data_IF_586601575785
#
_entry.id   IF_586601575785
#
_cell.length_a   1.000
_cell.length_b   1.000
_cell.length_c   1.000
_cell.angle_alpha   90.00
_cell.angle_beta   90.00
_cell.angle_gamma   90.00
#
_symmetry.space_group_name_H-M   'P 1'
#
loop_
_entity.id
_entity.type
_entity.pdbx_description
1 polymer ?
#
# COMPACT_ATOMS: atom_id res chain seq x y z
N UNK A 1 33.79 -18.01 -52.85
CA UNK A 1 32.97 -17.23 -51.79
C UNK A 1 32.53 -18.09 -50.32
N UNK A 2 33.29 -17.65 -49.49
CA UNK A 2 33.07 -18.40 -47.84
C UNK A 2 31.69 -17.75 -47.48
N UNK A 3 30.97 -18.60 -47.92
CA UNK A 3 29.85 -18.10 -46.66
C UNK A 3 29.83 -17.97 -45.05
N UNK A 4 30.07 -17.30 -44.46
CA UNK A 4 30.26 -16.84 -42.67
C UNK A 4 28.67 -16.97 -42.35
N UNK A 5 28.15 -18.00 -42.35
CA UNK A 5 27.00 -18.32 -41.33
C UNK A 5 27.55 -17.77 -39.95
N UNK A 6 26.11 -16.59 -39.72
CA UNK A 6 26.38 -15.71 -38.27
C UNK A 6 26.18 -16.53 -37.40
N UNK A 7 26.80 -16.49 -36.21
CA UNK A 7 26.97 -16.78 -34.96
C UNK A 7 25.52 -15.98 -33.94
N UNK A 8 24.63 -15.87 -34.20
CA UNK A 8 23.61 -15.85 -33.43
C UNK A 8 22.65 -16.74 -32.51
N UNK A 9 22.98 -17.87 -32.85
CA UNK A 9 22.12 -18.83 -32.10
C UNK A 9 22.25 -19.81 -30.95
N UNK A 10 23.90 -19.03 -30.41
CA UNK A 10 24.13 -19.73 -29.08
C UNK A 10 23.80 -18.90 -27.84
N UNK A 11 22.83 -17.93 -28.14
CA UNK A 11 23.09 -17.24 -26.59
C UNK A 11 21.06 -17.57 -26.03
N UNK A 12 20.37 -17.94 -26.61
CA UNK A 12 19.11 -18.69 -26.39
C UNK A 12 19.26 -19.95 -25.46
N UNK A 13 19.92 -20.75 -25.73
CA UNK A 13 20.19 -21.81 -24.62
C UNK A 13 20.71 -21.23 -23.06
N UNK A 14 21.44 -20.43 -23.24
CA UNK A 14 21.98 -20.21 -22.28
C UNK A 14 21.56 -19.23 -21.11
N UNK A 15 20.43 -18.43 -21.36
CA UNK A 15 19.21 -18.03 -20.89
C UNK A 15 18.12 -19.06 -20.04
N UNK A 16 17.70 -20.03 -20.76
CA UNK A 16 16.83 -21.33 -20.79
C UNK A 16 17.62 -22.11 -19.61
N UNK A 17 18.73 -22.09 -19.59
CA UNK A 17 19.69 -23.12 -18.40
C UNK A 17 19.94 -22.00 -16.87
N UNK A 18 19.72 -21.27 -17.38
CA UNK A 18 20.52 -19.74 -16.02
C UNK A 18 19.36 -20.15 -15.36
N UNK A 19 17.85 -20.08 -15.43
CA UNK A 19 16.53 -19.81 -14.92
C UNK A 19 16.27 -21.36 -13.73
N UNK A 20 16.79 -22.81 -14.71
CA UNK A 20 16.98 -23.69 -14.07
C UNK A 20 18.11 -24.43 -13.20
N UNK A 21 19.18 -23.27 -12.97
CA UNK A 21 20.59 -23.41 -12.43
C UNK A 21 20.59 -22.72 -11.40
N UNK A 22 19.07 -22.24 -10.35
CA UNK A 22 18.86 -21.47 -9.67
C UNK A 22 19.18 -22.74 -8.22
N UNK A 23 19.94 -23.17 -7.48
CA UNK A 23 19.97 -24.29 -6.54
C UNK A 23 18.81 -24.14 -5.54
N UNK A 24 17.73 -25.48 -5.54
CA UNK A 24 16.63 -25.01 -5.17
C UNK A 24 16.31 -24.78 -3.64
N UNK A 25 17.43 -24.58 -2.71
CA UNK A 25 17.67 -24.26 -1.45
C UNK A 25 17.46 -22.69 -1.63
N UNK A 26 17.84 -22.03 -2.61
CA UNK A 26 18.24 -20.11 -2.68
C UNK A 26 16.30 -19.95 -3.06
N UNK A 27 15.53 -20.74 -3.41
CA UNK A 27 14.04 -20.40 -3.75
C UNK A 27 13.04 -20.65 -2.74
N UNK A 28 13.49 -22.02 -1.74
CA UNK A 28 13.10 -22.18 -0.54
C UNK A 28 13.75 -21.34 0.12
N UNK A 29 14.43 -20.64 0.51
CA UNK A 29 15.05 -19.18 1.59
C UNK A 29 13.64 -18.08 0.86
N UNK A 30 13.78 -17.71 -0.31
CA UNK A 30 13.03 -16.87 -0.87
C UNK A 30 11.56 -16.70 -0.48
N UNK A 31 10.99 -18.10 -0.93
CA UNK A 31 9.64 -18.40 -0.24
C UNK A 31 9.71 -18.39 1.23
N UNK A 32 10.18 -19.11 2.14
CA UNK A 32 10.33 -18.94 3.79
C UNK A 32 10.22 -17.63 3.89
N UNK A 33 11.14 -16.88 3.56
CA UNK A 33 10.97 -15.53 3.90
C UNK A 33 10.17 -14.24 3.54
N UNK A 34 9.30 -15.07 2.27
CA UNK A 34 8.17 -13.95 2.01
C UNK A 34 6.95 -14.84 2.60
N UNK A 35 6.71 -16.10 3.35
CA UNK A 35 5.79 -16.43 3.95
C UNK A 35 5.92 -15.45 5.27
N UNK A 36 7.21 -15.11 5.73
CA UNK A 36 7.38 -14.54 7.25
C UNK A 36 7.25 -13.01 7.04
N UNK A 37 7.35 -12.72 5.72
CA UNK A 37 6.86 -11.20 5.05
C UNK A 37 5.25 -11.06 5.03
N UNK A 38 4.65 -12.16 4.94
CA UNK A 38 2.86 -11.83 4.68
C UNK A 38 2.74 -12.42 5.68
N UNK A 39 3.09 -13.18 6.89
CA UNK A 39 2.85 -12.83 8.08
C UNK A 39 3.22 -12.06 9.23
N UNK A 40 4.12 -10.94 9.31
CA UNK A 40 4.39 -9.70 9.74
C UNK A 40 3.34 -8.55 9.05
N UNK A 41 3.01 -8.57 7.80
CA UNK A 41 2.26 -7.98 7.01
C UNK A 41 1.10 -8.35 7.68
N UNK A 42 0.44 -9.21 7.24
CA UNK A 42 -0.77 -9.33 7.63
C UNK A 42 -1.08 -9.57 8.99
N UNK A 43 -0.30 -9.82 10.69
CA UNK A 43 -0.59 -9.37 11.81
C UNK A 43 -0.79 -7.56 11.78
N UNK A 44 0.31 -7.20 11.22
CA UNK A 44 0.61 -5.64 11.12
C UNK A 44 -0.73 -5.11 11.00
N UNK A 45 -1.18 -5.37 9.30
CA UNK A 45 -2.39 -5.12 8.95
C UNK A 45 -3.72 -4.98 9.96
N UNK A 46 -3.75 -6.00 10.42
CA UNK A 46 -5.11 -6.86 11.44
C UNK A 46 -5.15 -5.79 12.49
N UNK A 47 -3.88 -5.88 13.10
CA UNK A 47 -4.11 -4.78 14.47
C UNK A 47 -3.95 -3.45 14.11
N UNK A 48 -3.72 -3.23 12.82
CA UNK A 48 -3.87 -1.47 12.01
C UNK A 48 -5.19 -1.34 12.02
N UNK A 49 -6.25 -2.24 11.34
CA UNK A 49 -7.65 -2.49 11.26
C UNK A 49 -8.67 -2.60 12.71
N UNK A 50 -8.03 -3.12 13.34
CA UNK A 50 -8.41 -3.44 14.65
C UNK A 50 -8.20 -1.59 15.44
N UNK A 51 -7.59 -1.28 15.53
CA UNK A 51 -6.84 0.00 16.42
C UNK A 51 -7.53 1.15 15.35
N UNK A 52 -7.83 1.58 13.94
CA UNK A 52 -8.80 2.31 13.18
C UNK A 52 -10.28 2.15 14.02
N UNK A 53 -9.97 0.87 13.81
CA UNK A 53 -12.49 0.84 14.28
C UNK A 53 -12.49 0.87 15.51
N UNK A 54 -11.37 0.84 16.50
CA UNK A 54 -11.38 1.08 17.78
C UNK A 54 -12.03 2.68 18.15
N UNK A 55 -10.77 3.29 17.06
CA UNK A 55 -10.79 4.85 17.68
C UNK A 55 -12.43 5.16 17.05
N UNK A 56 -12.24 4.83 16.05
CA UNK A 56 -13.60 4.98 15.30
C UNK A 56 -15.13 4.64 15.79
N UNK A 57 -15.21 4.05 16.75
CA UNK A 57 -16.29 3.56 17.25
C UNK A 57 -15.93 4.51 18.69
N UNK A 58 -14.98 4.40 19.43
CA UNK A 58 -14.70 5.85 20.26
C UNK A 58 -15.11 6.85 19.80
N UNK A 59 -14.69 7.56 18.99
CA UNK A 59 -15.38 9.26 18.41
C UNK A 59 -17.01 8.65 17.90
N UNK A 60 -17.30 7.68 17.47
CA UNK A 60 -18.78 7.98 17.61
C UNK A 60 -19.88 7.43 18.63
N UNK A 61 -18.96 6.94 20.09
CA UNK A 61 -19.77 7.00 20.99
C UNK A 61 -19.80 8.50 21.73
N UNK A 62 -18.57 9.04 21.78
CA UNK A 62 -18.03 10.50 21.70
C UNK A 62 -19.47 11.23 21.46
N UNK A 63 -19.84 11.13 20.28
CA UNK A 63 -21.05 12.00 19.55
C UNK A 63 -22.13 11.78 20.28
N UNK A 64 -22.79 10.27 20.27
CA UNK A 64 -23.73 9.91 20.90
C UNK A 64 -24.07 10.75 22.41
N UNK A 65 -22.66 10.25 22.79
CA UNK A 65 -22.84 11.04 24.65
C UNK A 65 -23.27 12.20 25.06
N UNK A 66 -23.14 12.96 23.81
CA UNK A 66 -23.25 14.98 23.67
C UNK A 66 -24.61 14.77 23.19
N UNK A 67 -25.38 14.32 22.73
CA UNK A 67 -26.66 14.21 21.39
C UNK A 67 -27.59 15.43 22.04
N UNK A 68 -28.04 15.08 23.07
CA UNK A 68 -28.74 16.26 23.92
C UNK A 68 -28.44 17.19 24.28
N UNK A 69 -27.32 17.67 23.98
CA UNK A 69 -26.51 18.82 24.65
C UNK A 69 -25.94 19.74 22.85
N UNK A 70 -26.66 20.48 21.96
CA UNK A 70 -26.53 20.26 20.87
C UNK A 70 -25.31 21.35 20.57
N UNK A 71 -24.69 22.26 21.27
CA UNK A 71 -23.47 22.73 21.55
C UNK A 71 -22.30 21.99 21.98
N UNK A 72 -22.58 21.20 22.60
CA UNK A 72 -20.93 20.43 22.91
C UNK A 72 -21.23 19.03 22.35
N UNK A 73 -22.14 18.56 21.48
CA UNK A 73 -22.45 17.89 20.43
C UNK A 73 -21.49 17.95 19.17
N UNK A 74 -21.61 19.32 19.02
CA UNK A 74 -20.52 19.62 17.86
C UNK A 74 -19.21 19.92 17.97
N UNK A 75 -19.07 20.46 19.26
CA UNK A 75 -17.95 21.05 19.56
C UNK A 75 -16.89 19.93 19.80
N UNK A 76 -17.56 19.16 21.32
CA UNK A 76 -16.37 17.78 21.35
C UNK A 76 -15.93 16.69 20.59
N UNK A 77 -16.37 16.64 19.50
CA UNK A 77 -15.73 15.29 18.76
C UNK A 77 -15.54 16.27 17.51
N UNK A 78 -15.25 17.31 17.41
CA UNK A 78 -14.97 18.68 16.34
C UNK A 78 -13.42 18.75 17.24
N UNK A 79 -13.50 18.92 18.52
CA UNK A 79 -12.01 18.99 18.78
C UNK A 79 -10.96 17.96 19.25
N UNK A 80 -12.04 16.69 19.74
CA UNK A 80 -11.21 15.64 19.47
C UNK A 80 -10.20 15.09 18.48
N UNK A 81 -11.42 15.70 16.86
CA UNK A 81 -11.06 15.23 15.50
C UNK A 81 -9.74 15.98 15.26
N UNK A 82 -9.57 17.60 15.41
CA UNK A 82 -9.00 18.40 15.23
C UNK A 82 -7.14 17.92 16.09
N UNK A 83 -7.53 17.28 17.12
CA UNK A 83 -6.49 16.96 18.58
C UNK A 83 -5.54 15.57 17.79
N UNK A 84 -6.45 14.98 17.23
CA UNK A 84 -5.68 13.19 16.49
C UNK A 84 -5.16 14.32 15.25
N UNK A 85 -5.68 14.81 14.46
CA UNK A 85 -5.12 15.47 13.48
C UNK A 85 -4.06 16.04 13.55
N UNK A 86 -4.02 17.05 14.19
CA UNK A 86 -2.90 17.47 14.81
C UNK A 86 -1.40 16.85 15.04
N UNK A 87 -1.86 16.00 16.03
CA UNK A 87 -0.82 14.61 16.69
C UNK A 87 -0.49 14.07 15.43
N UNK A 88 -1.24 13.53 14.62
CA UNK A 88 -1.28 12.53 13.37
C UNK A 88 0.13 13.49 12.60
N UNK A 89 -0.28 14.67 11.89
CA UNK A 89 0.97 15.64 11.63
C UNK A 89 2.25 15.95 12.37
N UNK A 90 1.84 16.01 13.91
CA UNK A 90 3.66 16.43 14.55
C UNK A 90 4.40 14.97 14.48
N UNK A 91 3.72 14.08 14.78
CA UNK A 91 4.46 12.37 14.69
C UNK A 91 4.99 12.63 13.19
N UNK A 92 4.17 12.69 12.17
CA UNK A 92 4.88 12.65 10.87
C UNK A 92 5.78 13.67 10.96
N UNK A 93 5.58 14.71 10.71
CA UNK A 93 6.57 15.40 10.87
C UNK A 93 7.82 15.93 10.76
N UNK A 94 7.72 15.29 12.09
CA UNK A 94 8.88 15.39 13.43
C UNK A 94 9.42 14.26 13.62
N UNK A 95 9.28 12.82 12.73
CA UNK A 95 9.59 11.61 12.93
C UNK A 95 9.90 11.09 11.88
N UNK A 96 8.78 10.88 11.04
CA UNK A 96 9.06 10.22 9.61
C UNK A 96 8.27 11.25 8.56
N UNK A 97 9.07 12.03 7.98
CA UNK A 97 8.22 12.94 7.05
C UNK A 97 8.08 12.10 5.40
N UNK A 98 8.66 11.12 5.63
CA UNK A 98 8.48 9.89 4.39
C UNK A 98 7.01 9.15 4.53
N UNK A 99 6.21 9.51 5.85
CA UNK A 99 5.08 8.49 6.26
C UNK A 99 4.31 9.61 5.88
N UNK A 100 4.10 10.62 4.71
CA UNK A 100 2.89 11.54 4.82
C UNK A 100 2.35 10.59 3.31
N UNK A 101 1.20 11.22 3.26
CA UNK A 101 0.29 10.66 2.10
C UNK A 101 -0.03 9.44 1.79
N UNK A 102 0.42 8.60 0.51
CA UNK A 102 -0.05 7.02 0.58
C UNK A 102 0.87 6.75 0.68
N UNK A 103 2.12 6.62 0.65
CA UNK A 103 3.13 5.60 0.75
C UNK A 103 3.86 4.69 -0.53
N UNK A 104 2.79 4.72 -1.55
CA UNK A 104 3.15 3.65 -2.31
C UNK A 104 3.86 3.96 -3.23
N UNK A 105 4.30 5.71 -3.43
CA UNK A 105 5.18 6.49 -4.20
C UNK A 105 6.76 6.18 -3.65
N UNK A 106 6.56 5.80 -1.76
CA UNK A 106 8.07 5.92 -0.95
C UNK A 106 8.33 4.19 -1.62
N UNK A 107 7.58 3.34 -1.65
CA UNK A 107 7.95 2.13 -2.26
C UNK A 107 8.09 1.60 -3.73
N UNK A 108 7.40 2.46 -4.36
CA UNK A 108 7.67 2.62 -5.89
C UNK A 108 9.43 3.11 -5.54
N UNK A 109 9.80 4.21 -4.85
CA UNK A 109 11.16 4.96 -4.88
C UNK A 109 12.22 4.51 -4.58
N UNK A 110 11.79 3.56 -3.55
CA UNK A 110 12.93 2.80 -2.97
C UNK A 110 12.82 1.38 -3.40
N UNK A 111 12.09 1.11 -4.32
CA UNK A 111 12.39 -0.42 -5.37
C UNK A 111 13.49 0.38 -6.59
N UNK A 112 13.17 1.07 -6.75
CA UNK A 112 14.17 2.00 -8.10
C UNK A 112 15.03 2.72 -7.03
N UNK A 113 15.50 2.73 -6.34
CA UNK A 113 16.44 2.90 -5.56
C UNK A 113 16.55 5.03 -5.14
N UNK A 114 15.11 5.17 -5.47
CA UNK A 114 15.66 6.93 -5.49
C UNK A 114 15.05 6.90 -4.33
N UNK A 115 14.55 6.40 -3.28
CA UNK A 115 14.23 6.90 -2.23
C UNK A 115 14.63 5.53 -0.71
N UNK A 116 15.02 5.92 -0.05
CA UNK A 116 15.66 5.16 1.39
C UNK A 116 14.22 4.73 2.06
N UNK A 117 14.38 3.62 2.55
CA UNK A 117 12.93 3.08 3.30
C UNK A 117 13.88 2.89 4.61
N UNK A 118 13.50 3.90 5.41
CA UNK A 118 13.53 3.82 7.01
C UNK A 118 12.77 2.97 8.05
N UNK A 119 12.49 1.63 8.11
CA UNK A 119 11.67 1.01 8.66
C UNK A 119 11.36 0.93 9.62
N UNK A 120 12.51 1.20 10.40
CA UNK A 120 12.45 0.70 11.90
C UNK A 120 11.73 2.14 12.34
N UNK A 121 11.49 3.80 11.64
CA UNK A 121 11.10 5.00 11.64
C UNK A 121 9.70 4.92 11.42
N UNK A 122 9.75 4.37 10.17
CA UNK A 122 8.16 4.62 9.68
C UNK A 122 7.30 3.35 10.13
N UNK A 123 7.85 2.78 10.38
CA UNK A 123 6.84 1.39 10.78
C UNK A 123 5.99 1.84 11.75
N UNK A 124 6.47 2.61 12.92
CA UNK A 124 5.45 2.59 14.16
C UNK A 124 4.89 4.41 13.76
N UNK A 125 5.46 5.79 13.22
CA UNK A 125 4.89 6.63 12.65
C UNK A 125 4.04 6.41 11.80
N UNK A 126 3.69 5.56 10.75
CA UNK A 126 2.48 5.51 9.79
C UNK A 126 2.01 4.45 10.42
N UNK A 127 1.87 3.50 11.35
CA UNK A 127 0.91 3.24 12.00
C UNK A 127 0.04 3.92 13.04
N UNK A 128 0.88 4.45 14.10
CA UNK A 128 0.23 5.61 14.91
C UNK A 128 -0.84 6.60 14.34
N UNK A 129 0.33 7.43 13.79
CA UNK A 129 -0.47 8.77 12.50
C UNK A 129 -1.59 8.10 11.65
N UNK A 130 -1.23 6.80 10.62
CA UNK A 130 -2.46 5.99 10.41
C UNK A 130 -3.99 5.78 11.10
N UNK A 131 -3.95 5.50 12.19
CA UNK A 131 -4.66 4.80 12.91
C UNK A 131 -5.23 6.51 13.92
N UNK A 132 -4.92 7.43 13.70
CA UNK A 132 -5.27 8.95 14.44
C UNK A 132 -5.78 9.64 13.24
N UNK A 133 -5.56 9.30 11.75
CA UNK A 133 -5.96 9.84 10.62
C UNK A 133 -7.52 9.53 10.07
N UNK A 134 -7.25 8.35 10.12
CA UNK A 134 -8.36 7.36 9.23
C UNK A 134 -9.57 7.15 10.21
N UNK A 135 -8.35 6.90 11.76
CA UNK A 135 -9.87 6.65 13.04
C UNK A 135 -10.67 7.60 13.25
N UNK A 136 -9.91 9.03 13.03
CA UNK A 136 -10.61 10.60 13.23
C UNK A 136 -11.93 10.48 12.43
N UNK A 137 -12.05 9.76 11.01
CA UNK A 137 -12.85 10.07 10.20
C UNK A 137 -12.52 10.87 8.78
N UNK A 138 -11.44 11.32 8.64
CA UNK A 138 -10.45 11.73 7.17
C UNK A 138 -11.20 10.55 6.05
N UNK A 139 -10.87 11.87 5.12
CA UNK A 139 -11.57 10.66 3.65
C UNK A 139 -10.01 10.39 3.82
N UNK A 140 -9.75 8.98 3.99
CA UNK A 140 -8.26 8.23 3.52
C UNK A 140 -8.78 6.78 4.17
N UNK A 141 -8.57 6.14 2.76
CA UNK A 141 -8.53 4.42 2.96
C UNK A 141 -7.00 3.88 3.48
N UNK A 142 -7.37 2.65 4.31
CA UNK A 142 -6.21 1.83 5.23
C UNK A 142 -5.24 1.43 4.22
N UNK A 143 -5.41 1.18 2.61
CA UNK A 143 -4.13 0.69 1.59
C UNK A 143 -2.89 1.23 1.57
N UNK A 144 -3.58 2.89 1.92
CA UNK A 144 -1.37 3.20 1.30
C UNK A 144 -1.01 2.81 3.06
N UNK A 145 -0.97 3.08 4.04
CA UNK A 145 -0.46 2.59 5.16
C UNK A 145 0.01 1.53 5.41
N UNK A 146 -1.18 0.41 4.82
CA UNK A 146 -0.62 -1.28 5.16
C UNK A 146 0.31 -1.15 4.12
N UNK A 147 0.29 -0.87 2.65
CA UNK A 147 1.00 -1.13 1.70
C UNK A 147 2.23 -0.43 1.92
N UNK A 148 2.61 0.19 2.42
CA UNK A 148 3.80 1.43 2.72
C UNK A 148 4.39 0.59 4.21
N UNK A 149 3.95 0.25 5.41
CA UNK A 149 4.15 -0.62 5.91
C UNK A 149 4.37 -2.05 5.98
N UNK A 150 4.08 -2.69 5.21
CA UNK A 150 4.25 -4.04 4.44
C UNK A 150 5.59 -4.28 3.32
N UNK A 151 5.80 -3.00 2.70
CA UNK A 151 6.56 -3.03 1.91
C UNK A 151 7.81 -2.58 2.94
N UNK A 152 7.77 -1.82 3.83
CA UNK A 152 8.84 -1.75 4.66
C UNK A 152 8.98 -3.24 5.81
N UNK A 153 8.73 -3.70 5.79
CA UNK A 153 8.55 -5.35 6.70
C UNK A 153 9.44 -5.87 5.47
N UNK A 154 9.22 -6.40 4.33
CA UNK A 154 9.79 -6.56 3.20
C UNK A 154 11.25 -6.15 3.20
N UNK A 155 11.39 -5.00 3.33
CA UNK A 155 12.86 -4.45 3.53
C UNK A 155 13.42 -4.81 4.95
N UNK A 156 12.53 -4.70 5.80
CA UNK A 156 13.35 -5.45 7.51
C UNK A 156 13.54 -6.89 7.45
N UNK A 157 12.57 -7.48 6.61
CA UNK A 157 13.13 -9.01 6.32
C UNK A 157 14.35 -9.20 5.60
N UNK A 158 14.51 -8.26 4.38
CA UNK A 158 15.25 -8.55 3.49
C UNK A 158 17.00 -8.21 4.23
N UNK A 159 16.66 -7.01 4.99
CA UNK A 159 17.99 -6.52 6.02
C UNK A 159 18.70 -7.36 6.78
N UNK A 160 17.49 -8.00 8.11
CA UNK A 160 18.25 -8.79 9.00
C UNK A 160 18.59 -10.25 8.50
N UNK A 161 17.83 -10.62 7.26
CA UNK A 161 18.27 -12.00 6.78
C UNK A 161 19.34 -11.74 5.69
N UNK A 162 20.31 -10.57 5.55
CA UNK A 162 21.05 -9.75 4.19
C UNK A 162 20.91 -10.70 2.79
N UNK A 163 20.18 -10.73 2.15
CA UNK A 163 19.42 -11.01 1.11
C UNK A 163 20.27 -10.01 -0.17
N UNK A 164 20.40 -10.89 -1.33
CA UNK A 164 21.18 -9.91 -2.42
C UNK A 164 19.89 -8.89 -2.98
N UNK A 165 19.86 -8.05 -3.89
CA UNK A 165 19.07 -6.56 -4.36
C UNK A 165 17.68 -7.64 -4.68
N UNK A 166 18.21 -8.39 -5.57
CA UNK A 166 17.10 -9.03 -6.33
C UNK A 166 15.59 -9.61 -5.57
N UNK A 167 16.38 -10.60 -4.05
CA UNK A 167 15.45 -10.68 -3.37
C UNK A 167 15.04 -9.63 -2.58
N UNK A 168 15.81 -8.63 -2.17
CA UNK A 168 15.23 -7.51 -1.83
C UNK A 168 14.15 -6.99 -1.91
N UNK A 169 14.11 -7.00 -3.20
CA UNK A 169 12.63 -5.99 -4.32
C UNK A 169 11.67 -6.92 -4.15
N UNK A 170 12.21 -8.38 -4.33
CA UNK A 170 10.97 -9.30 -4.00
C UNK A 170 10.48 -9.07 -3.24
N UNK A 171 11.20 -9.39 -2.02
CA UNK A 171 10.31 -9.19 -0.17
C UNK A 171 9.41 -7.75 -0.03
N UNK A 172 10.12 -6.55 -0.64
CA UNK A 172 9.65 -5.37 -0.71
C UNK A 172 8.17 -5.16 -1.35
N UNK A 173 8.29 -5.38 -2.53
CA UNK A 173 7.39 -5.44 -3.32
C UNK A 173 6.09 -7.13 -2.87
N UNK A 174 6.22 -7.84 -2.22
CA UNK A 174 5.51 -9.08 -1.66
C UNK A 174 5.34 -8.52 -0.50
N UNK A 175 5.89 -7.98 0.57
CA UNK A 175 5.45 -7.11 1.27
C UNK A 175 4.41 -6.05 1.22
N UNK A 176 4.72 -5.16 0.38
CA UNK A 176 3.36 -4.23 -0.28
C UNK A 176 2.19 -5.02 -0.82
N UNK A 177 1.94 -5.81 -1.34
CA UNK A 177 1.45 -6.71 -2.01
C UNK A 177 0.36 -7.23 -1.03
N UNK A 178 1.55 -7.76 0.20
CA UNK A 178 0.25 -8.55 1.24
C UNK A 178 -0.31 -7.54 1.58
N UNK A 179 0.21 -6.09 1.86
CA UNK A 179 -0.20 -5.04 3.03
C UNK A 179 -1.91 -4.64 1.66
N UNK A 180 -1.86 -4.66 0.68
CA UNK A 180 -2.43 -4.67 0.00
C UNK A 180 -3.65 -5.36 0.23
N UNK A 181 -3.69 -6.46 0.15
CA UNK A 181 -4.15 -7.78 0.42
C UNK A 181 -5.00 -8.08 2.05
N UNK A 182 -4.03 -6.81 2.76
CA UNK A 182 -4.28 -7.46 4.05
C UNK A 182 -5.59 -6.07 4.42
N UNK A 183 -5.51 -4.90 3.45
CA UNK A 183 -6.34 -4.11 3.65
C UNK A 183 -7.81 -4.10 3.15
N UNK A 184 -7.81 -4.95 2.07
CA UNK A 184 -9.43 -5.55 1.40
C UNK A 184 -9.51 -6.68 1.73
N UNK A 185 -8.68 -7.50 1.96
CA UNK A 185 -9.30 -9.38 1.80
C UNK A 185 -9.15 -9.64 0.40
N UNK A 186 -8.51 -8.82 -0.49
CA UNK A 186 -8.54 -9.56 -1.93
C UNK A 186 -6.97 -9.91 -2.39
N UNK A 187 -6.77 -11.38 -2.40
CA UNK A 187 -5.43 -11.95 -3.06
C UNK A 187 -4.99 -11.41 -3.98
N UNK A 188 -6.03 -11.79 -5.15
CA UNK A 188 -5.79 -11.78 -6.16
C UNK A 188 -5.61 -10.44 -6.81
N UNK A 189 -6.26 -9.42 -6.49
CA UNK A 189 -5.97 -8.26 -6.96
C UNK A 189 -4.41 -7.36 -6.22
N UNK A 190 -4.18 -7.33 -5.53
CA UNK A 190 -2.75 -7.55 -4.69
C UNK A 190 -2.16 -8.23 -5.42
N UNK A 191 -2.10 -9.27 -5.82
CA UNK A 191 -0.80 -9.77 -7.08
C UNK A 191 -1.07 -9.26 -8.54
N UNK A 192 -1.93 -8.53 -8.77
CA UNK A 192 -2.15 -7.88 -9.99
C UNK A 192 -1.22 -6.53 -9.67
N UNK A 193 -1.66 -6.16 -8.75
CA UNK A 193 -1.19 -4.77 -8.12
C UNK A 193 0.06 -4.91 -8.06
N UNK A 194 0.66 -5.60 -7.69
CA UNK A 194 2.67 -6.31 -7.74
C UNK A 194 3.10 -5.94 -9.19
N UNK A 195 2.36 -6.69 -10.33
CA UNK A 195 2.37 -6.54 -11.20
C UNK A 195 2.21 -5.94 -12.29
N UNK A 196 1.96 -4.98 -12.29
CA UNK A 196 0.89 -3.83 -12.93
C UNK A 196 1.28 -2.41 -12.25
N UNK A 197 1.48 -2.35 -11.08
CA UNK A 197 1.65 -0.97 -10.23
C UNK A 197 3.43 -0.97 -10.00
N UNK A 198 3.47 -2.03 -9.72
CA UNK A 198 5.12 -2.29 -8.92
C UNK A 198 6.16 -2.94 -10.07
N UNK A 199 5.67 -2.42 -10.75
CA UNK A 199 6.26 -3.14 -12.34
C UNK A 199 8.23 -2.88 -12.42
N UNK A 200 8.02 -1.15 -12.32
CA UNK A 200 9.56 -1.06 -12.97
C UNK A 200 10.69 -1.31 -12.52
N UNK A 201 11.10 -2.32 -10.88
CA UNK A 201 11.98 -2.87 -11.07
C UNK A 201 11.96 -4.41 -10.13
N UNK A 202 10.67 -4.68 -10.78
CA UNK A 202 10.76 -6.19 -10.34
C UNK A 202 10.60 -7.50 -11.45
N UNK A 203 12.14 -7.57 -11.25
CA UNK A 203 12.58 -8.74 -12.76
C UNK A 203 11.17 -9.73 -12.18
N UNK A 204 10.82 -9.83 -13.44
CA UNK A 204 9.60 -11.23 -13.92
C UNK A 204 10.31 -12.63 -13.74
N UNK A 205 10.37 -12.75 -12.63
CA UNK A 205 11.35 -14.19 -12.45
C UNK A 205 9.95 -15.31 -11.94
N UNK A 206 9.35 -16.53 -12.12
CA UNK A 206 8.26 -17.07 -11.96
C UNK A 206 8.61 -17.30 -10.59
N UNK A 207 9.87 -17.60 -9.93
CA UNK A 207 9.93 -17.51 -8.16
C UNK A 207 9.54 -16.13 -7.61
N UNK A 208 9.72 -15.13 -8.06
CA UNK A 208 9.28 -13.57 -7.43
C UNK A 208 7.78 -13.70 -7.71
N UNK A 209 7.20 -14.28 -8.82
CA UNK A 209 6.05 -13.91 -8.78
C UNK A 209 5.25 -15.23 -7.88
N UNK A 210 5.95 -16.14 -7.27
CA UNK A 210 5.58 -17.16 -6.81
C UNK A 210 6.04 -16.78 -5.42
N UNK A 211 6.49 -15.99 -4.88
CA UNK A 211 7.00 -15.38 -3.60
C UNK A 211 5.84 -14.20 -2.88
N UNK A 212 5.83 -13.41 -4.27
CA UNK A 212 4.87 -12.30 -3.77
C UNK A 212 3.36 -12.57 -3.31
N UNK A 213 2.52 -14.17 -4.45
CA UNK A 213 1.39 -14.49 -4.38
C UNK A 213 1.34 -15.75 -3.11
N UNK A 214 2.51 -15.99 -2.14
CA UNK A 214 3.00 -16.64 -1.22
C UNK A 214 2.58 -15.71 0.27
N UNK A 215 2.93 -14.79 0.28
CA UNK A 215 3.13 -13.31 0.99
C UNK A 215 1.57 -13.16 1.19
N UNK A 216 1.08 -12.75 -0.16
CA UNK A 216 -0.57 -12.37 0.16
C UNK A 216 -1.01 -13.34 0.40
N UNK A 217 -0.80 -14.59 0.13
CA UNK A 217 -1.99 -15.34 0.70
C UNK A 217 -2.21 -15.44 2.17
N UNK A 218 -0.47 -15.20 2.90
CA UNK A 218 -0.51 -15.86 4.29
C UNK A 218 -1.06 -14.77 4.94
N UNK A 219 -1.21 -13.34 4.36
CA UNK A 219 -1.93 -12.10 4.65
C UNK A 219 -2.95 -11.99 5.34
N UNK A 220 -3.61 -12.72 3.77
CA UNK A 220 -4.61 -12.95 3.95
C UNK A 220 -5.86 -14.00 4.75
N UNK A 221 -4.77 -15.10 4.65
CA UNK A 221 -5.29 -15.61 5.82
C UNK A 221 -5.51 -15.29 7.66
N UNK A 222 -4.02 -14.44 7.22
CA UNK A 222 -4.31 -13.95 9.14
C UNK A 222 -5.02 -13.00 9.01
N UNK A 223 -5.45 -12.01 8.23
CA UNK A 223 -6.39 -10.92 8.60
C UNK A 223 -7.90 -11.66 8.23
N UNK A 224 -8.33 -12.69 7.99
CA UNK A 224 -9.21 -13.69 7.58
C UNK A 224 -10.07 -14.16 8.92
N UNK A 225 -8.47 -14.70 9.66
CA UNK A 225 -8.47 -15.28 10.79
C UNK A 225 -9.30 -14.08 12.03
N UNK A 226 -8.78 -12.83 11.64
CA UNK A 226 -10.18 -11.57 12.40
C UNK A 226 -11.65 -11.18 11.95
N UNK A 227 -11.28 -10.72 10.18
CA UNK A 227 -12.37 -10.13 9.86
C UNK A 227 -13.36 -11.61 9.40
N UNK A 228 -13.35 -12.82 9.43
CA UNK A 228 -14.05 -13.75 8.90
C UNK A 228 -13.81 -14.01 7.34
N UNK A 229 -14.62 -15.01 6.68
CA UNK A 229 -14.63 -14.74 5.31
C UNK A 229 -15.52 -14.00 4.59
N UNK A 230 -16.29 -13.06 5.15
CA UNK A 230 -17.38 -11.81 4.94
C UNK A 230 -16.00 -11.18 3.36
N UNK A 231 -16.73 -11.01 2.35
CA UNK A 231 -16.88 -9.59 1.58
C UNK A 231 -16.95 -8.48 2.28
N UNK A 232 -16.02 -7.51 1.80
CA UNK A 232 -15.90 -6.30 2.08
C UNK A 232 -17.28 -5.46 2.48
N UNK A 233 -17.47 -5.93 0.97
CA UNK A 233 -19.33 -5.18 0.20
C UNK A 233 -19.82 -6.37 -0.15
N UNK A 234 -20.83 -6.31 0.51
CA UNK A 234 -21.72 -7.67 0.03
C UNK A 234 -22.88 -7.32 -1.18
N UNK A 235 -22.48 -7.50 -2.34
CA UNK A 235 -23.35 -7.14 -3.54
C UNK A 235 -24.46 -7.82 -3.90
N UNK A 236 -25.38 -7.56 -4.02
CA UNK A 236 -26.56 -8.51 -4.72
C UNK A 236 -26.20 -9.10 -6.27
N UNK A 237 -26.39 -10.78 -6.58
CA UNK A 237 -26.38 -10.98 -7.70
C UNK A 237 -27.24 -10.16 -8.97
N UNK A 238 -26.73 -9.53 -9.62
CA UNK A 238 -27.53 -8.61 -10.63
C UNK A 238 -27.30 -10.28 -12.35
N UNK A 239 -28.27 -10.19 -13.42
CA UNK A 239 -28.04 -10.86 -13.99
C UNK A 239 -27.05 -10.18 -15.65
N UNK A 240 -26.65 -11.18 -15.98
CA UNK A 240 -25.25 -10.38 -16.83
C UNK A 240 -25.90 -9.83 -17.98
N UNK A 241 -25.59 -8.50 -18.04
CA UNK A 241 -26.07 -8.06 -19.34
C UNK A 241 -25.95 -8.15 -20.38
N UNK A 242 -27.38 -8.52 -21.44
CA UNK A 242 -27.05 -8.46 -22.69
C UNK A 242 -25.46 -7.54 -23.48
N UNK A 243 -25.40 -8.17 -24.83
CA UNK A 243 -24.36 -7.82 -25.46
C UNK A 243 -24.01 -6.62 -25.68
N UNK A 244 -25.94 -6.33 -26.51
CA UNK A 244 -25.71 -5.10 -26.88
C UNK A 244 -26.22 -3.49 -26.01
N UNK A 245 -25.26 -4.23 -24.64
CA UNK A 245 -25.38 -2.69 -23.82
C UNK A 245 -23.51 -2.75 -23.73
N UNK A 246 -22.74 -3.68 -24.15
CA UNK A 246 -21.87 -3.07 -24.21
C UNK A 246 -20.88 -1.35 -24.92
N UNK A 247 -21.56 -1.05 -25.42
CA UNK A 247 -21.40 0.63 -26.09
C UNK A 247 -21.79 1.23 -24.71
N UNK A 248 -22.32 1.16 -23.62
CA UNK A 248 -22.86 1.83 -22.28
C UNK A 248 -21.50 2.06 -21.83
N UNK A 249 -20.97 0.62 -21.74
CA UNK A 249 -19.53 0.70 -20.70
C UNK A 249 -18.63 1.48 -21.33
N UNK A 250 -18.79 1.32 -22.83
CA UNK A 250 -17.52 1.89 -23.34
C UNK A 250 -17.67 3.66 -23.44
N UNK A 251 -18.85 4.08 -23.21
CA UNK A 251 -19.44 5.52 -23.40
C UNK A 251 -18.48 5.75 -21.73
N UNK A 252 -19.75 4.89 -20.71
CA UNK A 252 -19.11 5.15 -18.87
C UNK A 252 -17.02 5.05 -19.18
N UNK A 253 -16.74 4.71 -20.14
CA UNK A 253 -15.11 4.34 -19.89
C UNK A 253 -14.35 5.38 -20.11
N UNK A 254 -15.28 5.99 -21.52
CA UNK A 254 -14.77 7.41 -21.89
C UNK A 254 -14.95 8.64 -20.60
N UNK A 255 -16.26 8.48 -19.72
CA UNK A 255 -16.29 9.24 -18.84
C UNK A 255 -15.56 9.47 -17.60
N UNK A 256 -15.61 7.98 -17.49
CA UNK A 256 -14.23 8.18 -16.34
C UNK A 256 -13.13 8.25 -16.42
N UNK A 257 -12.21 7.86 -17.79
CA UNK A 257 -11.20 8.40 -17.89
C UNK A 257 -11.09 9.61 -18.01
N UNK A 258 -12.10 10.58 -18.83
CA UNK A 258 -11.97 12.28 -18.33
C UNK A 258 -12.49 12.89 -17.07
N UNK A 259 -12.46 12.42 -16.45
CA UNK A 259 -12.92 11.95 -15.02
C UNK A 259 -11.65 11.97 -13.92
N UNK A 260 -10.82 11.01 -14.83
CA UNK A 260 -9.49 11.03 -13.92
C UNK A 260 -8.63 11.50 -14.14
N UNK A 261 -8.76 12.28 -15.22
CA UNK A 261 -7.47 13.56 -15.77
C UNK A 261 -7.92 14.36 -15.16
N UNK A 262 -9.68 14.93 -15.00
CA UNK A 262 -9.76 16.35 -14.13
C UNK A 262 -9.35 15.86 -12.53
N UNK A 263 -9.92 15.07 -12.05
CA UNK A 263 -9.32 14.67 -10.57
C UNK A 263 -7.99 14.38 -10.19
N UNK A 264 -7.04 13.79 -10.98
CA UNK A 264 -5.58 14.42 -11.19
C UNK A 264 -5.09 15.58 -10.91
N UNK A 265 -5.68 16.60 -11.96
CA UNK A 265 -4.65 17.99 -11.99
C UNK A 265 -5.72 18.51 -10.76
N UNK A 266 -6.80 18.06 -10.15
CA UNK A 266 -7.43 18.91 -9.24
C UNK A 266 -6.72 18.46 -7.97
N UNK A 267 -6.35 17.60 -7.51
CA UNK A 267 -5.73 16.78 -6.89
C UNK A 267 -3.78 17.65 -6.96
N UNK A 268 -3.65 17.66 -7.91
CA UNK A 268 -2.25 18.16 -7.89
C UNK A 268 -2.16 19.77 -7.54
N UNK A 269 -3.59 20.40 -7.95
CA UNK A 269 -3.72 21.86 -7.86
C UNK A 269 -3.64 22.00 -6.24
N UNK A 270 -4.52 21.30 -5.47
CA UNK A 270 -4.67 20.81 -4.19
C UNK A 270 -3.79 21.01 -3.36
N UNK A 271 -2.98 20.59 -3.82
CA UNK A 271 -1.18 19.82 -3.06
C UNK A 271 -0.60 21.14 -2.99
N UNK A 272 -0.58 21.99 -4.35
CA UNK A 272 0.52 22.84 -4.39
C UNK A 272 -0.13 24.03 -3.77
N UNK A 273 -1.75 24.22 -3.51
CA UNK A 273 -2.18 25.03 -3.07
C UNK A 273 -2.00 25.16 -1.47
N UNK A 274 -1.79 24.21 -0.41
CA UNK A 274 -1.47 23.87 0.35
C UNK A 274 0.22 23.69 0.54
N UNK A 275 0.67 23.95 -0.02
CA UNK A 275 2.33 23.69 0.16
C UNK A 275 2.62 25.64 0.36
N UNK A 276 2.19 25.88 -0.87
CA UNK A 276 2.05 27.48 -0.84
C UNK A 276 1.45 28.00 0.61
N UNK A 277 0.85 28.01 0.92
CA UNK A 277 0.04 28.40 2.02
C UNK A 277 0.81 27.92 3.47
N UNK A 278 1.32 26.59 3.27
CA UNK A 278 2.63 26.10 4.70
C UNK A 278 3.86 26.91 4.24
N UNK A 279 4.33 27.24 3.42
CA UNK A 279 5.14 28.17 3.21
C UNK A 279 4.97 29.62 3.38
N UNK A 280 4.00 30.25 3.22
CA UNK A 280 3.91 31.20 3.69
C UNK A 280 3.78 31.93 5.19
N UNK A 281 2.97 30.67 5.98
CA UNK A 281 2.37 30.71 7.16
C UNK A 281 4.13 30.09 7.65
N UNK A 282 4.75 29.67 7.10
CA UNK A 282 6.38 29.56 8.10
C UNK A 282 7.63 30.45 8.24
N UNK A 283 7.24 31.34 6.55
CA UNK A 283 7.84 32.46 6.44
C UNK A 283 7.42 33.93 7.39
N UNK A 284 6.12 33.99 7.75
CA UNK A 284 5.13 34.52 8.34
C UNK A 284 5.79 34.74 10.40
N UNK A 285 5.93 33.38 10.46
CA UNK A 285 6.22 32.89 11.55
C UNK A 285 7.98 33.01 12.65
N UNK A 286 8.20 33.03 11.21
CA UNK A 286 9.83 33.49 10.89
C UNK A 286 10.44 35.25 11.32
N UNK A 287 9.69 36.26 10.85
CA UNK A 287 9.75 37.21 10.97
C UNK A 287 8.81 37.96 12.09
N UNK A 288 8.24 37.05 13.04
CA UNK A 288 7.99 37.47 14.57
C UNK A 288 8.79 37.36 15.60
#
# INVERSE_FOLDING_TARGET
>A
MKLTIPKKTFQFSARINQAFLMPARYIAVLLGLSMLTGLLTGITGTLFHISVDSVFHWRNELIQQFNQQPVLHWLIPSLSTALMLYLALFIVRRFAPEAAGSGIQEIEGALEGSRENFWHRLLPVKFIAGVLTIGSGMVMGREGPTIHMGGSLGHMVSKVFKTNNDNKNTLITAGAAAGLSAAFNTPLAAILFAIEEMRAQFKYGTYSVQAVALAVFIAAVVVRLYTGQVPAINMSHFAAPPLTSLPLFFILGLVFGTLGILFNRALIIGLDLLSNTQSDINTLLTLL
#
